data_IF_912774593471
#
_entry.id   IF_912774593471
#
_cell.length_a   1.000
_cell.length_b   1.000
_cell.length_c   1.000
_cell.angle_alpha   90.00
_cell.angle_beta   90.00
_cell.angle_gamma   90.00
#
_symmetry.space_group_name_H-M   'P 1'
#
loop_
_entity.id
_entity.type
_entity.pdbx_description
1 polymer ?
#
# COMPACT_ATOMS: atom_id res chain seq x y z
N UNK A 1 -25.91 64.82 -23.35
CA UNK A 1 -26.66 63.61 -23.55
C UNK A 1 -26.04 62.48 -24.46
N UNK A 2 -25.25 61.59 -23.53
CA UNK A 2 -24.31 60.45 -24.29
C UNK A 2 -25.29 59.52 -24.18
N UNK A 3 -25.30 58.93 -25.66
CA UNK A 3 -25.92 57.17 -25.64
C UNK A 3 -24.35 56.38 -25.75
N UNK A 4 -24.35 55.79 -25.26
CA UNK A 4 -23.09 54.61 -25.24
C UNK A 4 -23.34 53.13 -24.89
N UNK A 5 -24.80 52.56 -25.66
CA UNK A 5 -24.70 51.28 -25.71
C UNK A 5 -25.39 50.48 -27.35
N UNK A 6 -23.55 50.26 -28.05
CA UNK A 6 -23.99 49.67 -28.85
C UNK A 6 -22.28 49.05 -29.31
N UNK A 7 -21.84 48.50 -28.91
CA UNK A 7 -20.90 47.42 -28.66
C UNK A 7 -20.22 46.05 -28.09
N UNK A 8 -21.55 46.14 -26.71
CA UNK A 8 -20.93 44.31 -26.61
C UNK A 8 -21.80 43.03 -27.41
N UNK A 9 -22.52 43.32 -28.34
CA UNK A 9 -23.32 41.93 -28.78
C UNK A 9 -22.39 41.69 -29.85
N UNK A 10 -21.31 42.58 -31.02
CA UNK A 10 -20.73 42.24 -31.89
C UNK A 10 -19.59 41.72 -32.14
N UNK A 11 -18.71 41.59 -30.60
CA UNK A 11 -17.28 40.83 -29.36
C UNK A 11 -17.64 39.69 -29.67
N UNK A 12 -18.79 39.32 -29.60
CA UNK A 12 -19.05 37.51 -28.94
C UNK A 12 -19.74 37.11 -30.36
N UNK A 13 -19.90 37.74 -31.84
CA UNK A 13 -19.76 36.37 -32.55
C UNK A 13 -18.83 36.10 -33.38
N UNK A 14 -17.95 36.66 -33.39
CA UNK A 14 -16.37 35.94 -33.47
C UNK A 14 -16.51 34.58 -32.61
N UNK A 15 -16.56 34.78 -31.87
CA UNK A 15 -16.33 33.83 -30.79
C UNK A 15 -17.05 32.16 -30.80
N UNK A 16 -17.15 31.10 -31.42
CA UNK A 16 -17.87 30.16 -31.30
C UNK A 16 -18.09 29.50 -30.14
N UNK A 17 -19.00 29.21 -29.42
CA UNK A 17 -19.32 28.65 -28.03
C UNK A 17 -18.70 27.44 -28.30
N UNK A 18 -17.77 26.99 -27.11
CA UNK A 18 -17.77 25.43 -27.27
C UNK A 18 -18.27 24.41 -26.65
N UNK A 19 -19.07 25.25 -25.70
CA UNK A 19 -20.34 24.29 -24.90
C UNK A 19 -21.53 24.40 -25.94
N UNK A 20 -21.74 23.22 -26.36
CA UNK A 20 -23.03 22.61 -27.03
C UNK A 20 -24.27 22.44 -25.99
N UNK A 21 -25.33 23.29 -26.34
CA UNK A 21 -26.55 22.93 -25.12
C UNK A 21 -26.99 21.84 -25.93
N UNK A 22 -26.81 20.63 -25.34
CA UNK A 22 -27.56 19.54 -25.36
C UNK A 22 -28.79 19.18 -24.53
N UNK A 23 -29.60 19.50 -25.30
CA UNK A 23 -31.07 19.86 -24.84
C UNK A 23 -31.86 18.97 -23.97
N UNK A 24 -32.57 18.78 -23.10
CA UNK A 24 -33.55 17.67 -22.04
C UNK A 24 -32.57 16.36 -22.48
N UNK A 25 -31.95 15.96 -21.34
CA UNK A 25 -31.31 14.40 -21.93
C UNK A 25 -32.67 13.56 -21.51
N UNK A 26 -32.99 12.23 -22.59
CA UNK A 26 -33.74 11.47 -22.45
C UNK A 26 -32.58 10.11 -20.85
N UNK A 27 -33.68 9.98 -20.15
CA UNK A 27 -32.89 8.73 -19.41
C UNK A 27 -33.41 7.25 -20.14
N UNK A 28 -32.60 6.48 -21.14
CA UNK A 28 -33.08 5.20 -21.52
C UNK A 28 -33.90 4.52 -20.31
N UNK A 29 -35.41 4.08 -21.05
CA UNK A 29 -36.30 3.17 -19.64
C UNK A 29 -35.66 2.29 -19.64
N UNK A 30 -34.75 1.40 -20.31
CA UNK A 30 -33.99 0.26 -19.77
C UNK A 30 -32.48 0.38 -19.93
N UNK A 31 -31.64 -0.14 -19.13
CA UNK A 31 -30.22 -0.23 -19.27
C UNK A 31 -29.99 -1.28 -18.75
N UNK A 32 -29.39 -2.23 -19.86
CA UNK A 32 -28.97 -3.53 -19.66
C UNK A 32 -27.33 -3.53 -18.65
N UNK A 33 -27.62 -4.14 -17.65
CA UNK A 33 -27.19 -4.06 -16.39
C UNK A 33 -26.56 -5.55 -16.29
N UNK A 34 -26.23 -6.71 -17.08
CA UNK A 34 -25.41 -8.17 -17.32
C UNK A 34 -24.38 -7.58 -16.54
N UNK A 35 -23.49 -8.08 -15.61
CA UNK A 35 -22.54 -8.08 -14.90
C UNK A 35 -21.32 -8.30 -16.80
N UNK A 36 -20.51 -7.22 -16.57
CA UNK A 36 -19.39 -7.09 -17.92
C UNK A 36 -18.09 -7.13 -16.97
N UNK A 37 -17.12 -7.34 -18.02
CA UNK A 37 -16.08 -7.61 -17.67
C UNK A 37 -15.49 -5.99 -18.15
N UNK A 38 -14.58 -5.39 -16.81
CA UNK A 38 -14.36 -4.03 -17.43
C UNK A 38 -13.28 -4.35 -18.42
N UNK A 39 -13.08 -3.08 -19.61
CA UNK A 39 -12.12 -3.55 -20.98
C UNK A 39 -10.97 -3.30 -20.09
N UNK A 40 -10.28 -2.43 -19.04
CA UNK A 40 -9.02 -2.46 -18.41
C UNK A 40 -8.69 -3.81 -17.74
N UNK A 41 -9.41 -4.94 -17.79
CA UNK A 41 -9.24 -5.89 -16.65
C UNK A 41 -8.21 -7.01 -17.14
N UNK A 42 -7.29 -7.48 -16.30
CA UNK A 42 -6.42 -8.31 -16.55
C UNK A 42 -6.88 -9.63 -17.19
N UNK A 43 -8.24 -10.21 -16.75
CA UNK A 43 -8.60 -11.14 -16.97
C UNK A 43 -9.65 -10.83 -17.89
N UNK A 44 -10.25 -11.70 -19.14
CA UNK A 44 -11.16 -11.40 -19.90
C UNK A 44 -12.63 -12.34 -19.27
N UNK A 45 -12.63 -12.86 -18.07
CA UNK A 45 -13.56 -13.83 -17.85
C UNK A 45 -14.33 -12.83 -16.19
N UNK A 46 -15.34 -12.68 -16.02
CA UNK A 46 -15.83 -12.60 -14.47
C UNK A 46 -15.55 -13.77 -13.29
N UNK A 47 -15.52 -12.97 -12.30
CA UNK A 47 -15.26 -13.55 -11.10
C UNK A 47 -16.02 -14.84 -11.25
N UNK A 48 -15.42 -15.96 -10.92
CA UNK A 48 -16.19 -17.28 -11.16
C UNK A 48 -16.67 -18.40 -12.56
N UNK A 49 -16.64 -17.81 -13.56
CA UNK A 49 -16.56 -17.82 -14.94
C UNK A 49 -15.10 -18.12 -15.76
N UNK A 50 -14.38 -18.35 -14.98
CA UNK A 50 -13.38 -19.04 -15.69
C UNK A 50 -11.62 -17.47 -15.28
N UNK A 51 -12.60 -17.23 -13.89
CA UNK A 51 -10.98 -16.08 -13.27
C UNK A 51 -10.48 -17.01 -12.48
N UNK A 52 -9.57 -16.93 -11.77
CA UNK A 52 -8.91 -17.49 -10.76
C UNK A 52 -10.01 -16.97 -9.01
N UNK A 53 -10.85 -18.11 -8.56
CA UNK A 53 -11.14 -17.66 -7.49
C UNK A 53 -10.49 -17.48 -6.41
N UNK A 54 -11.06 -16.40 -5.44
CA UNK A 54 -10.61 -16.21 -4.34
C UNK A 54 -9.80 -17.29 -3.48
N UNK A 55 -10.12 -18.29 -3.90
CA UNK A 55 -8.71 -19.18 -3.11
C UNK A 55 -8.29 -19.92 -4.05
N UNK A 56 -8.02 -19.72 -5.66
CA UNK A 56 -7.11 -20.12 -6.47
C UNK A 56 -5.94 -18.46 -6.10
N UNK A 57 -6.47 -17.76 -5.85
CA UNK A 57 -5.18 -16.22 -5.76
C UNK A 57 -4.98 -16.54 -4.07
N UNK A 58 -5.59 -17.23 -3.27
CA UNK A 58 -4.92 -17.40 -1.62
C UNK A 58 -3.88 -18.45 -2.00
N UNK A 59 -3.74 -18.94 -2.89
CA UNK A 59 -3.26 -20.77 -2.37
C UNK A 59 -1.61 -19.87 -3.44
N UNK A 60 -1.68 -19.10 -4.56
CA UNK A 60 -0.93 -18.30 -5.08
C UNK A 60 -0.11 -17.18 -4.65
N UNK A 61 -1.15 -16.48 -3.95
CA UNK A 61 -0.26 -15.37 -3.03
C UNK A 61 0.01 -15.84 -1.56
N UNK A 62 0.29 -16.74 -1.27
CA UNK A 62 1.15 -17.55 -0.05
C UNK A 62 2.37 -18.09 -0.64
N UNK A 63 2.88 -16.67 -0.96
CA UNK A 63 4.53 -16.83 -1.32
C UNK A 63 5.98 -16.70 -0.12
N UNK A 64 4.85 -16.32 1.11
CA UNK A 64 5.91 -16.42 2.25
C UNK A 64 4.97 -16.28 3.68
N UNK A 65 4.96 -17.69 3.97
CA UNK A 65 4.32 -18.19 5.24
C UNK A 65 4.07 -19.66 5.17
N UNK A 66 4.47 -19.84 7.11
CA UNK A 66 4.17 -21.43 7.20
C UNK A 66 2.61 -22.15 7.12
N UNK A 67 2.44 -21.70 6.16
CA UNK A 67 0.42 -22.36 5.46
C UNK A 67 1.02 -22.96 4.05
N UNK A 68 1.80 -22.57 3.18
CA UNK A 68 1.57 -23.34 2.30
C UNK A 68 1.17 -25.05 2.42
N UNK A 69 0.27 -25.27 1.80
CA UNK A 69 -0.79 -27.01 1.98
C UNK A 69 1.09 -27.64 1.37
N UNK A 70 2.07 -27.39 0.75
CA UNK A 70 2.97 -28.17 0.51
C UNK A 70 3.95 -27.99 1.57
N UNK A 71 3.81 -27.93 2.49
CA UNK A 71 5.27 -28.25 3.90
C UNK A 71 4.88 -29.81 3.99
N UNK A 72 5.91 -29.76 2.87
CA UNK A 72 6.67 -31.52 3.21
C UNK A 72 7.08 -31.92 4.64
N UNK A 73 5.93 -32.92 4.81
CA UNK A 73 6.33 -33.50 6.81
C UNK A 73 7.17 -33.15 7.46
N UNK A 74 8.75 -33.92 6.33
CA UNK A 74 9.88 -33.23 6.95
C UNK A 74 10.52 -32.01 7.03
N UNK A 75 9.94 -31.12 6.49
CA UNK A 75 10.68 -29.63 6.26
C UNK A 75 9.74 -28.85 7.08
N UNK A 76 8.93 -28.79 8.07
CA UNK A 76 8.11 -27.64 9.26
C UNK A 76 8.35 -27.80 10.35
N UNK A 77 8.85 -26.37 10.13
CA UNK A 77 9.41 -26.14 11.95
C UNK A 77 8.70 -26.64 13.32
N UNK A 78 7.52 -26.86 12.74
CA UNK A 78 6.68 -27.55 14.07
C UNK A 78 6.54 -29.62 13.89
N UNK A 79 7.12 -29.81 12.74
CA UNK A 79 7.06 -31.15 12.98
C UNK A 79 8.76 -32.03 13.24
N UNK A 80 9.82 -31.05 13.32
CA UNK A 80 11.19 -31.54 13.82
C UNK A 80 10.92 -30.71 15.29
N UNK A 81 11.93 -32.09 16.15
CA UNK A 81 12.12 -31.54 17.43
C UNK A 81 13.08 -30.27 17.51
N UNK A 82 12.69 -29.45 18.71
CA UNK A 82 13.48 -28.77 18.51
C UNK A 82 15.03 -28.54 18.73
N UNK A 83 15.43 -29.54 19.50
CA UNK A 83 16.87 -30.15 19.81
C UNK A 83 17.36 -30.51 18.31
N UNK A 84 16.86 -30.79 16.90
CA UNK A 84 17.45 -31.55 15.89
C UNK A 84 17.76 -29.81 14.86
N UNK A 85 17.47 -28.50 15.44
CA UNK A 85 17.96 -27.14 14.88
C UNK A 85 18.83 -27.08 15.11
N UNK A 86 19.64 -27.67 15.91
CA UNK A 86 20.89 -27.65 16.19
C UNK A 86 21.33 -26.15 17.49
N UNK A 87 22.52 -26.30 18.19
CA UNK A 87 23.14 -25.51 18.99
C UNK A 87 22.15 -24.31 19.06
N UNK A 88 21.74 -23.47 20.17
CA UNK A 88 20.83 -22.72 20.16
C UNK A 88 22.18 -21.40 20.57
N UNK A 89 23.51 -21.72 20.96
CA UNK A 89 24.53 -20.74 21.18
C UNK A 89 25.27 -20.53 20.10
N UNK A 90 25.59 -19.53 19.80
CA UNK A 90 26.26 -18.77 18.23
C UNK A 90 27.57 -19.55 18.47
N UNK A 91 28.23 -20.06 17.33
CA UNK A 91 29.62 -20.63 17.01
C UNK A 91 30.58 -19.60 17.60
N UNK A 92 32.12 -20.18 17.32
CA UNK A 92 32.96 -19.76 18.14
C UNK A 92 33.28 -18.25 17.32
N UNK A 93 33.08 -17.14 17.43
CA UNK A 93 33.48 -15.86 16.75
C UNK A 93 32.57 -15.37 16.20
N UNK A 94 31.16 -15.52 16.61
CA UNK A 94 30.06 -15.28 16.15
C UNK A 94 28.97 -14.84 17.82
N UNK A 95 28.39 -13.58 17.02
CA UNK A 95 27.57 -12.92 18.16
C UNK A 95 26.00 -13.09 17.82
N UNK A 96 25.28 -12.93 18.55
CA UNK A 96 23.58 -12.99 18.34
C UNK A 96 23.27 -11.10 18.72
N UNK A 97 24.04 -10.53 19.44
CA UNK A 97 23.62 -9.46 19.99
C UNK A 97 25.07 -8.43 19.71
N UNK A 98 24.93 -7.20 19.62
CA UNK A 98 26.07 -6.17 18.89
C UNK A 98 26.42 -5.77 20.54
N UNK A 99 25.50 -5.93 21.60
CA UNK A 99 26.42 -5.69 23.27
C UNK A 99 27.15 -7.14 23.61
N UNK A 100 27.17 -8.23 22.49
CA UNK A 100 28.18 -9.02 22.98
C UNK A 100 29.88 -8.48 22.17
N UNK A 101 29.74 -7.96 21.13
CA UNK A 101 31.10 -7.59 20.36
C UNK A 101 31.49 -6.36 20.84
N UNK A 102 32.55 -6.54 20.32
CA UNK A 102 33.85 -5.14 21.30
C UNK A 102 33.28 -3.76 21.09
N UNK A 103 33.47 -3.14 22.37
CA UNK A 103 32.72 -1.79 22.24
C UNK A 103 32.67 -0.87 21.26
N UNK A 104 33.60 -0.57 20.49
CA UNK A 104 33.38 0.16 19.07
C UNK A 104 32.09 -0.21 18.08
N UNK A 105 31.66 -1.44 18.35
CA UNK A 105 30.36 -1.81 17.28
C UNK A 105 28.90 -1.78 17.99
N UNK A 106 29.15 -1.42 19.45
CA UNK A 106 28.10 -1.69 19.86
C UNK A 106 27.51 0.32 20.25
N UNK A 107 26.44 0.39 20.61
CA UNK A 107 25.43 1.62 20.21
C UNK A 107 25.94 2.13 21.50
N UNK A 108 26.20 3.55 21.74
CA UNK A 108 26.86 4.33 22.24
C UNK A 108 25.48 4.59 23.50
N UNK A 109 25.66 4.61 24.81
CA UNK A 109 24.47 4.03 25.62
C UNK A 109 23.59 5.99 26.06
N UNK A 110 22.84 6.38 26.14
CA UNK A 110 22.82 7.59 26.60
C UNK A 110 22.90 8.03 28.44
N UNK A 111 23.53 9.24 27.94
CA UNK A 111 23.67 9.54 29.35
C UNK A 111 22.54 10.12 30.01
N UNK A 112 22.01 9.96 31.18
CA UNK A 112 20.65 10.74 32.00
C UNK A 112 20.94 11.96 31.56
N UNK A 113 21.98 12.79 31.63
CA UNK A 113 21.51 14.37 30.73
C UNK A 113 20.93 14.18 29.36
N UNK A 114 21.27 13.36 28.46
CA UNK A 114 20.68 13.49 26.86
C UNK A 114 19.63 12.45 27.21
N UNK A 115 19.14 11.96 28.23
CA UNK A 115 17.80 11.29 28.21
C UNK A 115 16.96 12.15 28.52
N UNK A 116 17.07 12.88 29.32
CA UNK A 116 16.17 14.06 29.74
C UNK A 116 15.96 14.70 29.26
N UNK A 117 17.14 15.42 28.17
CA UNK A 117 17.35 16.55 27.38
C UNK A 117 16.33 16.09 25.62
N UNK A 118 16.00 14.61 25.51
CA UNK A 118 15.32 14.01 24.86
C UNK A 118 13.72 13.81 25.40
N UNK A 119 13.44 13.94 26.59
CA UNK A 119 12.19 13.86 27.28
C UNK A 119 11.69 14.99 27.35
N UNK A 120 12.39 16.19 27.77
CA UNK A 120 12.24 17.73 27.64
C UNK A 120 11.95 18.03 26.16
N UNK A 121 12.36 17.57 25.54
CA UNK A 121 12.00 17.96 23.73
C UNK A 121 13.49 18.97 23.50
N UNK A 122 14.10 18.79 24.45
CA UNK A 122 15.38 20.05 24.04
C UNK A 122 14.83 21.34 24.88
N UNK A 123 13.44 21.11 25.57
CA UNK A 123 13.68 22.24 26.49
C UNK A 123 14.53 22.72 27.89
N UNK A 124 15.30 23.51 27.74
CA UNK A 124 16.10 24.17 28.75
C UNK A 124 14.75 24.32 30.08
N UNK A 125 15.01 24.46 31.20
CA UNK A 125 14.33 24.99 32.26
C UNK A 125 14.68 26.73 32.07
N UNK A 126 13.50 27.30 31.48
CA UNK A 126 13.49 29.08 31.52
C UNK A 126 13.13 29.57 33.06
N UNK A 127 14.06 30.07 33.46
CA UNK A 127 13.98 30.50 34.79
C UNK A 127 13.19 32.31 34.29
#
# INVERSE_FOLDING_TARGET
MFKTTLSRAAAHAERKPLIKFLGKRTVPASVDHTPHVHPASPSSALPGQGSPSFSAYRQHAQQHGPLGRNIRTDSSVGSVPGRDFGPVAAAQGEFFDRSELPARFRRNPYTEAEIEAIETGGATMVC
#
